data_IF_994920532811
#
_entry.id   IF_994920532811
#
_cell.length_a   1.000
_cell.length_b   1.000
_cell.length_c   1.000
_cell.angle_alpha   90.00
_cell.angle_beta   90.00
_cell.angle_gamma   90.00
#
_symmetry.space_group_name_H-M   'P 1'
#
loop_
_entity.id
_entity.type
_entity.pdbx_description
1 polymer ?
#
# COMPACT_ATOMS: atom_id res chain seq x y z
N UNK A 1 -22.12 -10.75 -22.14
CA UNK A 1 -23.01 -9.21 -21.40
C UNK A 1 -23.17 -8.85 -20.26
N UNK A 2 -22.65 -7.76 -19.93
CA UNK A 2 -23.40 -7.01 -18.54
C UNK A 2 -24.96 -7.94 -17.75
N UNK A 3 -24.52 -8.39 -16.77
CA UNK A 3 -25.59 -9.00 -16.01
C UNK A 3 -27.05 -7.86 -15.56
N UNK A 4 -27.94 -8.24 -15.94
CA UNK A 4 -28.88 -7.54 -15.16
C UNK A 4 -29.12 -6.91 -14.20
N UNK A 5 -29.91 -6.23 -13.32
CA UNK A 5 -30.12 -6.11 -11.81
C UNK A 5 -31.50 -7.50 -12.16
N UNK A 6 -31.59 -7.99 -11.18
CA UNK A 6 -32.34 -9.27 -10.40
C UNK A 6 -31.88 -10.30 -11.12
N UNK A 7 -30.68 -10.35 -12.68
CA UNK A 7 -30.34 -11.77 -12.53
C UNK A 7 -29.59 -12.85 -12.37
N UNK A 8 -29.75 -14.14 -11.89
CA UNK A 8 -28.48 -14.97 -11.49
C UNK A 8 -28.24 -15.54 -12.29
N UNK A 9 -26.88 -15.38 -12.38
CA UNK A 9 -26.33 -16.09 -13.40
C UNK A 9 -24.82 -16.69 -12.24
N UNK A 10 -24.23 -18.26 -13.31
CA UNK A 10 -23.42 -19.14 -13.03
C UNK A 10 -21.79 -18.41 -13.50
N UNK A 11 -20.92 -18.16 -12.75
CA UNK A 11 -19.45 -18.00 -13.52
C UNK A 11 -18.60 -19.04 -12.96
N UNK A 12 -18.31 -20.11 -13.64
CA UNK A 12 -16.91 -20.94 -13.48
C UNK A 12 -15.72 -19.68 -13.80
N UNK A 13 -14.99 -19.40 -12.26
CA UNK A 13 -14.04 -18.87 -12.36
C UNK A 13 -12.56 -19.89 -12.63
N UNK A 14 -11.53 -19.79 -13.25
CA UNK A 14 -10.47 -20.57 -12.88
C UNK A 14 -9.54 -19.78 -12.09
N UNK A 15 -8.86 -20.71 -11.38
CA UNK A 15 -8.01 -20.30 -10.08
C UNK A 15 -7.34 -18.68 -9.72
N UNK A 16 -6.59 -18.43 -11.70
CA UNK A 16 -6.39 -16.91 -11.40
C UNK A 16 -6.80 -16.05 -11.07
N UNK A 17 -8.33 -16.21 -11.45
CA UNK A 17 -9.82 -15.36 -11.18
C UNK A 17 -9.86 -15.64 -9.95
N UNK A 18 -10.37 -16.72 -8.94
CA UNK A 18 -10.24 -16.76 -7.65
C UNK A 18 -9.55 -16.58 -6.98
N UNK A 19 -9.03 -17.33 -6.42
CA UNK A 19 -8.44 -17.50 -4.57
C UNK A 19 -6.53 -17.74 -5.36
N UNK A 20 -6.42 -17.45 -6.36
CA UNK A 20 -5.07 -17.94 -7.05
C UNK A 20 -4.27 -19.23 -6.46
N UNK A 21 -2.89 -19.25 -7.05
CA UNK A 21 -2.24 -20.57 -6.44
C UNK A 21 -1.94 -20.65 -4.70
N UNK A 22 -2.22 -18.77 -3.61
CA UNK A 22 -2.48 -20.04 -2.44
C UNK A 22 -3.56 -20.57 -1.89
N UNK A 23 -4.43 -20.29 -2.62
CA UNK A 23 -5.91 -20.51 -2.03
C UNK A 23 -5.90 -20.02 -0.92
N UNK A 24 -6.69 -19.98 -0.12
CA UNK A 24 -7.90 -19.06 0.94
C UNK A 24 -8.19 -20.02 2.29
N UNK A 25 -7.81 -19.22 3.37
CA UNK A 25 -7.78 -20.06 4.60
C UNK A 25 -9.54 -19.36 5.13
N UNK A 26 -9.81 -18.16 4.98
CA UNK A 26 -11.20 -17.60 4.90
C UNK A 26 -11.56 -16.67 4.12
N UNK A 27 -12.74 -17.08 3.65
CA UNK A 27 -13.01 -18.59 3.64
C UNK A 27 -11.83 -19.61 2.83
N UNK A 28 -12.12 -20.92 3.12
CA UNK A 28 -11.70 -22.18 3.60
C UNK A 28 -11.64 -22.52 1.97
N UNK A 29 -10.45 -22.37 0.91
CA UNK A 29 -10.32 -22.62 -0.27
C UNK A 29 -9.07 -22.73 -0.45
N UNK A 30 -9.22 -24.28 -1.20
CA UNK A 30 -7.92 -24.80 -1.70
C UNK A 30 -7.13 -23.86 -2.98
N UNK A 31 -5.35 -23.60 -2.46
CA UNK A 31 -4.55 -23.44 -3.56
C UNK A 31 -5.09 -24.19 -5.05
N UNK A 32 -5.06 -23.18 -6.17
CA UNK A 32 -5.57 -23.35 -7.55
C UNK A 32 -6.69 -23.75 -7.63
N UNK A 33 -7.55 -23.71 -6.35
CA UNK A 33 -9.27 -24.40 -7.02
C UNK A 33 -9.78 -23.20 -7.80
N UNK A 34 -10.57 -24.34 -9.07
CA UNK A 34 -11.66 -23.36 -9.58
C UNK A 34 -12.67 -22.91 -8.71
N UNK A 35 -14.03 -21.85 -8.80
CA UNK A 35 -14.88 -21.59 -8.53
C UNK A 35 -15.76 -21.63 -9.10
N UNK A 36 -17.01 -21.88 -9.11
CA UNK A 36 -18.40 -21.75 -9.45
C UNK A 36 -19.29 -20.72 -8.78
N UNK A 37 -19.25 -19.69 -9.00
CA UNK A 37 -19.88 -18.50 -8.31
C UNK A 37 -21.13 -18.12 -8.96
N UNK A 38 -22.41 -18.54 -8.10
CA UNK A 38 -23.67 -17.96 -8.14
C UNK A 38 -23.96 -16.68 -7.38
N UNK A 39 -24.20 -16.09 -8.98
CA UNK A 39 -23.94 -14.55 -8.13
C UNK A 39 -25.69 -13.85 -8.84
N UNK A 40 -25.88 -13.06 -7.77
CA UNK A 40 -27.08 -12.48 -7.88
C UNK A 40 -26.98 -11.09 -7.93
N UNK A 41 -27.07 -10.29 -9.16
CA UNK A 41 -26.92 -8.78 -9.38
C UNK A 41 -28.11 -8.02 -8.97
N UNK A 42 -27.91 -7.93 -7.15
CA UNK A 42 -29.16 -7.23 -6.77
C UNK A 42 -29.10 -5.59 -7.30
N UNK A 43 -28.52 -4.58 -7.37
CA UNK A 43 -28.57 -2.97 -7.67
C UNK A 43 -27.17 -2.77 -8.44
N UNK A 44 -27.67 -2.13 -9.70
CA UNK A 44 -25.94 -1.56 -10.41
C UNK A 44 -26.55 0.24 -9.75
N UNK A 45 -25.50 0.91 -9.29
CA UNK A 45 -25.73 2.21 -9.00
C UNK A 45 -23.97 2.67 -10.11
N UNK A 46 -24.63 3.80 -10.40
CA UNK A 46 -23.45 4.88 -10.73
C UNK A 46 -22.57 4.26 -9.80
N UNK A 47 -20.66 4.25 -10.17
CA UNK A 47 -19.93 4.42 -8.88
C UNK A 47 -20.15 6.27 -9.06
N UNK A 48 -19.43 6.59 -7.76
CA UNK A 48 -19.13 8.01 -7.66
C UNK A 48 -17.94 8.61 -8.57
N UNK A 49 -18.85 8.36 -10.08
CA UNK A 49 -18.17 9.46 -10.99
C UNK A 49 -17.75 10.96 -10.81
N UNK A 50 -17.21 11.82 -10.82
CA UNK A 50 -16.10 12.84 -10.36
C UNK A 50 -17.46 14.01 -9.59
N UNK A 51 -18.22 13.28 -9.07
CA UNK A 51 -18.41 14.29 -8.02
C UNK A 51 -17.73 14.55 -6.77
N UNK A 52 -17.88 15.69 -5.97
CA UNK A 52 -17.52 16.11 -4.78
C UNK A 52 -17.84 15.22 -3.54
N UNK A 53 -17.15 14.53 -3.02
CA UNK A 53 -17.42 13.40 -1.96
C UNK A 53 -17.39 14.37 -0.77
N UNK A 54 -18.07 14.17 0.41
CA UNK A 54 -18.50 14.74 1.77
C UNK A 54 -17.44 13.99 2.11
N UNK A 55 -16.43 15.11 3.02
CA UNK A 55 -14.55 13.73 4.21
C UNK A 55 -14.70 12.53 4.35
N UNK A 56 -16.31 12.54 5.21
CA UNK A 56 -16.30 11.53 5.69
C UNK A 56 -16.43 10.25 4.63
N UNK A 57 -16.79 10.51 3.69
CA UNK A 57 -17.01 9.39 2.78
C UNK A 57 -15.99 8.71 2.11
N UNK A 58 -14.72 10.17 1.44
CA UNK A 58 -13.98 10.25 1.30
C UNK A 58 -12.62 9.09 2.27
N UNK A 59 -12.68 9.21 3.54
CA UNK A 59 -11.99 8.53 4.57
C UNK A 59 -12.53 7.37 4.68
N UNK A 60 -13.94 6.91 4.86
CA UNK A 60 -14.62 5.42 4.37
C UNK A 60 -13.77 4.57 3.35
N UNK A 61 -13.97 5.40 2.02
CA UNK A 61 -14.05 4.67 1.14
C UNK A 61 -12.75 4.48 0.70
N UNK A 62 -11.35 5.40 1.28
CA UNK A 62 -10.21 5.28 1.32
C UNK A 62 -9.89 4.06 2.04
N UNK A 63 -10.13 3.75 3.20
CA UNK A 63 -10.31 2.64 4.35
C UNK A 63 -10.42 1.28 3.69
N UNK A 64 -12.03 1.61 2.52
CA UNK A 64 -12.28 0.18 2.36
C UNK A 64 -11.17 -0.45 0.94
N UNK A 65 -10.40 0.78 0.47
CA UNK A 65 -10.13 0.10 -0.70
C UNK A 65 -8.64 -0.21 -0.23
N UNK A 66 -7.99 0.53 1.18
CA UNK A 66 -6.71 0.21 1.56
C UNK A 66 -6.77 -0.91 2.42
N UNK A 67 -7.85 -1.52 2.84
CA UNK A 67 -7.83 -2.93 3.60
C UNK A 67 -8.07 -3.99 2.46
N UNK A 68 -8.79 -3.79 1.18
CA UNK A 68 -8.43 -4.33 0.33
C UNK A 68 -6.77 -4.42 -0.49
N UNK A 69 -5.93 -3.66 -0.66
CA UNK A 69 -5.21 -4.06 -0.63
C UNK A 69 -4.21 -4.50 0.30
N UNK A 70 -4.58 -4.48 1.59
CA UNK A 70 -3.95 -5.35 2.48
C UNK A 70 -4.01 -6.97 2.30
N UNK A 71 -5.62 -6.82 1.89
CA UNK A 71 -5.86 -8.76 1.72
C UNK A 71 -4.98 -9.01 0.71
N UNK A 72 -4.86 -8.15 -0.87
CA UNK A 72 -4.20 -8.87 -1.66
C UNK A 72 -2.32 -8.75 -1.60
N UNK A 73 -2.15 -7.81 -0.96
CA UNK A 73 -0.38 -8.17 -0.23
C UNK A 73 -0.36 -9.31 0.55
N UNK A 74 -1.38 -9.53 1.94
CA UNK A 74 -0.77 -10.31 2.02
C UNK A 74 -0.93 -12.06 2.00
N UNK A 75 -1.39 -11.80 0.38
CA UNK A 75 -1.65 -13.02 -0.32
C UNK A 75 0.10 -13.38 -1.21
N UNK A 76 0.46 -12.08 -1.50
CA UNK A 76 1.62 -12.15 -2.59
C UNK A 76 1.24 -11.50 -3.63
N UNK A 77 0.18 -11.18 -3.88
CA UNK A 77 -0.27 -10.45 -5.31
C UNK A 77 -0.46 -8.85 -5.20
N UNK A 78 1.25 -8.50 -5.00
CA UNK A 78 1.63 -6.98 -4.77
C UNK A 78 1.14 -6.04 -5.82
N UNK A 79 0.79 -6.46 -7.34
CA UNK A 79 0.08 -5.59 -8.11
C UNK A 79 -1.30 -5.45 -7.99
N UNK A 80 -2.13 -6.19 -7.34
CA UNK A 80 -3.50 -6.29 -7.16
C UNK A 80 -3.45 -5.38 -5.95
N UNK A 81 -2.55 -5.21 -4.89
CA UNK A 81 -2.49 -4.89 -3.82
C UNK A 81 -2.16 -3.10 -4.32
N UNK A 82 -1.09 -3.20 -5.23
CA UNK A 82 -1.16 -1.94 -5.20
C UNK A 82 -2.00 -1.01 -6.47
N UNK A 83 -2.81 -2.09 -7.34
CA UNK A 83 -4.09 -1.07 -7.76
C UNK A 83 -4.92 -1.07 -6.88
N UNK A 84 -5.27 -1.77 -5.51
CA UNK A 84 -6.20 -1.03 -4.66
C UNK A 84 -5.83 0.43 -3.46
N UNK A 85 -4.76 0.23 -3.26
CA UNK A 85 -3.82 1.60 -2.72
C UNK A 85 -3.54 2.46 -3.88
N UNK A 86 -3.71 2.69 -5.08
CA UNK A 86 -3.76 4.06 -5.99
C UNK A 86 -5.36 4.51 -5.93
N UNK A 87 -6.42 3.07 -6.15
CA UNK A 87 -8.09 3.87 -5.63
C UNK A 87 -8.16 4.29 -4.16
N UNK A 88 -7.16 3.82 -3.21
CA UNK A 88 -7.37 4.75 -1.80
C UNK A 88 -6.98 5.80 -2.13
N UNK A 89 -5.87 6.31 -2.62
CA UNK A 89 -5.27 7.70 -2.63
C UNK A 89 -6.19 8.24 -3.63
N UNK A 90 -6.44 7.64 -4.47
CA UNK A 90 -7.92 8.78 -5.81
C UNK A 90 -9.27 8.88 -4.67
N UNK A 91 -9.53 8.20 -3.94
CA UNK A 91 -10.34 8.44 -2.87
C UNK A 91 -10.39 9.65 -1.87
N UNK A 92 -8.95 9.72 -1.30
CA UNK A 92 -8.31 10.41 -0.40
C UNK A 92 -7.86 11.91 -0.68
N UNK A 93 -7.67 11.71 -2.21
CA UNK A 93 -7.46 13.15 -3.15
C UNK A 93 -8.58 13.54 -3.93
N UNK A 94 -9.46 12.76 -3.86
CA UNK A 94 -10.73 13.44 -4.98
C UNK A 94 -11.14 14.62 -4.51
N UNK A 95 -12.05 15.38 -5.47
CA UNK A 95 -12.76 16.87 -4.84
C UNK A 95 -13.79 16.45 -3.78
N UNK A 96 -13.71 17.61 -2.75
CA UNK A 96 -14.47 17.56 -1.81
C UNK A 96 -15.58 18.31 -1.70
N UNK A 97 -16.96 18.07 -1.39
CA UNK A 97 -17.99 18.63 -1.54
C UNK A 97 -18.23 19.84 -0.70
N UNK A 98 -17.53 19.77 0.41
CA UNK A 98 -17.01 20.63 1.21
C UNK A 98 -15.64 20.58 1.82
N UNK A 99 -15.15 21.81 2.29
CA UNK A 99 -13.69 21.92 3.11
C UNK A 99 -14.08 20.62 4.11
N UNK A 100 -12.95 19.96 4.29
CA UNK A 100 -12.94 19.16 5.68
C UNK A 100 -12.63 20.07 6.80
N UNK A 101 -12.82 19.74 7.81
CA UNK A 101 -12.52 20.13 9.12
C UNK A 101 -11.36 19.62 9.67
N UNK A 102 -10.42 20.98 10.66
CA UNK A 102 -8.97 20.23 11.19
C UNK A 102 -9.14 18.99 11.36
N UNK A 103 -9.52 17.87 12.22
CA UNK A 103 -10.26 16.83 12.58
C UNK A 103 -10.09 15.90 11.44
N UNK A 104 -10.98 16.07 10.50
CA UNK A 104 -11.13 15.38 8.93
C UNK A 104 -9.77 15.59 8.17
N UNK A 105 -9.19 16.79 8.20
CA UNK A 105 -8.47 16.78 7.35
C UNK A 105 -6.51 16.29 8.06
N UNK A 106 -6.77 16.49 9.19
CA UNK A 106 -5.61 15.08 9.75
C UNK A 106 -5.83 14.15 9.54
N UNK A 107 -7.20 13.60 9.57
CA UNK A 107 -7.52 12.19 9.47
C UNK A 107 -7.46 11.73 7.67
N UNK A 108 -7.32 12.68 7.00
CA UNK A 108 -7.02 12.26 5.84
C UNK A 108 -5.67 11.95 5.52
N UNK A 109 -5.20 12.93 6.33
CA UNK A 109 -3.83 12.96 6.00
C UNK A 109 -3.00 12.15 6.29
N UNK A 110 -3.39 11.41 7.77
CA UNK A 110 -2.73 10.35 8.26
C UNK A 110 -3.10 8.91 7.55
N UNK A 111 -4.39 8.98 7.07
CA UNK A 111 -4.88 7.86 5.89
C UNK A 111 -4.38 7.80 4.26
N UNK A 112 -3.72 9.12 3.86
CA UNK A 112 -2.86 8.97 2.82
C UNK A 112 -1.52 8.54 3.12
N UNK A 113 -1.01 9.12 4.51
CA UNK A 113 0.66 8.70 4.77
C UNK A 113 0.21 7.04 5.11
N UNK A 114 -0.37 6.42 5.58
CA UNK A 114 -0.31 4.49 5.55
C UNK A 114 -0.72 4.15 4.66
N UNK A 115 -1.70 4.74 3.55
CA UNK A 115 -1.36 4.12 2.08
C UNK A 115 -0.12 4.55 1.18
N UNK A 116 0.30 5.49 1.36
CA UNK A 116 1.52 5.45 0.51
C UNK A 116 2.74 4.79 0.95
N UNK A 117 2.77 4.49 2.42
CA UNK A 117 4.22 3.60 2.86
C UNK A 117 3.32 2.33 2.78
N UNK A 118 2.23 1.55 2.82
CA UNK A 118 1.63 0.62 1.81
C UNK A 118 2.10 0.54 0.15
N UNK A 119 1.79 1.45 -0.55
CA UNK A 119 2.22 1.32 -2.09
C UNK A 119 3.70 1.29 -1.94
N UNK A 120 4.71 2.03 -1.38
CA UNK A 120 6.24 1.78 -0.97
C UNK A 120 6.61 0.35 -1.10
N UNK A 121 5.37 -0.34 -0.24
CA UNK A 121 5.77 -1.52 0.89
C UNK A 121 5.80 -2.68 -0.59
N UNK A 122 4.85 -2.28 -1.54
CA UNK A 122 4.12 -2.88 -2.48
C UNK A 122 5.08 -2.62 -4.19
N UNK A 123 5.12 -1.51 -4.25
CA UNK A 123 6.97 -1.53 -5.49
C UNK A 123 7.76 -1.98 -4.94
N UNK A 124 8.58 -1.96 -3.70
CA UNK A 124 9.41 -2.65 -3.82
C UNK A 124 9.25 -4.42 -4.10
N UNK A 125 8.05 -5.08 -3.59
CA UNK A 125 7.95 -6.28 -3.79
C UNK A 125 7.96 -6.53 -5.19
N UNK A 126 7.45 -5.45 -6.17
CA UNK A 126 7.37 -5.73 -7.59
C UNK A 126 9.17 -5.08 -8.10
N UNK A 127 10.00 -5.17 -7.26
CA UNK A 127 10.82 -4.49 -7.77
C UNK A 127 11.20 -2.88 -8.47
N UNK A 128 10.01 -2.20 -8.14
CA UNK A 128 9.93 -0.99 -8.73
C UNK A 128 10.75 0.26 -7.59
N UNK A 129 12.07 -0.03 -7.90
CA UNK A 129 12.28 1.33 -6.34
C UNK A 129 12.46 2.53 -6.57
N UNK A 130 12.49 3.16 -7.49
CA UNK A 130 12.12 4.52 -8.18
C UNK A 130 10.73 5.06 -7.54
N UNK A 131 9.51 4.22 -7.81
CA UNK A 131 8.05 4.66 -7.48
C UNK A 131 8.05 4.19 -6.39
N UNK A 132 9.06 3.52 -4.99
CA UNK A 132 8.88 3.17 -3.90
C UNK A 132 9.55 4.15 -3.32
N UNK A 133 10.98 4.59 -3.87
CA UNK A 133 10.94 5.46 -3.00
C UNK A 133 10.43 7.27 -3.48
N UNK A 134 9.65 7.67 -4.35
CA UNK A 134 8.44 8.67 -4.58
C UNK A 134 7.35 8.50 -3.75
N UNK A 135 6.74 6.97 -3.74
CA UNK A 135 5.93 7.00 -2.39
C UNK A 135 6.58 7.12 -0.82
N UNK A 136 7.46 6.95 -0.90
CA UNK A 136 8.14 7.40 0.59
C UNK A 136 8.34 8.70 0.72
N UNK A 137 8.96 9.58 -0.57
CA UNK A 137 8.84 10.84 -0.48
C UNK A 137 7.47 11.87 -0.14
N UNK A 138 6.79 11.22 -0.98
CA UNK A 138 5.16 11.89 -0.81
C UNK A 138 4.90 11.55 0.61
N UNK A 139 4.97 10.75 1.43
CA UNK A 139 4.38 10.67 2.80
C UNK A 139 5.22 10.97 3.56
N UNK A 140 6.62 11.35 3.42
CA UNK A 140 7.56 12.23 4.37
C UNK A 140 7.09 13.65 4.12
N UNK A 141 6.41 14.07 2.73
CA UNK A 141 5.93 15.53 2.67
C UNK A 141 5.09 15.98 3.24
N UNK A 142 3.66 14.89 4.03
CA UNK A 142 3.04 14.81 4.59
C UNK A 142 3.40 14.83 6.27
N UNK A 143 3.86 13.72 6.57
CA UNK A 143 4.86 13.17 7.63
C UNK A 143 5.84 13.14 7.89
N UNK A 144 6.88 14.23 8.41
CA UNK A 144 8.54 14.17 7.72
C UNK A 144 8.56 13.21 8.57
N UNK A 145 8.42 13.02 10.37
CA UNK A 145 8.91 11.83 11.29
C UNK A 145 8.16 10.37 11.07
N UNK A 146 7.46 10.38 9.96
CA UNK A 146 6.61 8.76 9.69
C UNK A 146 7.64 7.60 9.42
N UNK A 147 8.89 7.37 11.23
CA UNK A 147 9.27 6.48 10.67
C UNK A 147 9.48 5.44 9.66
N UNK A 148 8.45 4.83 9.55
CA UNK A 148 8.42 3.63 8.24
C UNK A 148 8.57 4.03 6.92
N UNK A 149 8.12 5.60 6.29
CA UNK A 149 8.70 5.71 5.23
C UNK A 149 10.02 6.76 5.43
N UNK A 150 10.79 6.75 6.51
CA UNK A 150 12.15 6.88 6.77
C UNK A 150 13.09 5.71 6.58
N UNK A 151 12.26 4.75 7.18
CA UNK A 151 13.44 3.33 7.18
C UNK A 151 13.08 3.07 6.05
N UNK A 152 11.87 3.08 4.90
CA UNK A 152 12.37 2.07 3.96
C UNK A 152 12.80 3.08 2.42
N UNK A 153 13.23 5.02 2.78
CA UNK A 153 13.60 5.35 1.82
C UNK A 153 15.17 5.47 2.42
N UNK A 154 15.52 5.03 3.81
CA UNK A 154 16.93 4.61 3.79
C UNK A 154 17.44 3.65 3.02
N UNK A 155 16.75 2.28 3.13
CA UNK A 155 16.97 0.71 2.45
C UNK A 155 17.21 1.69 1.05
N UNK A 156 16.49 1.90 0.48
CA UNK A 156 16.38 2.61 -0.90
C UNK A 156 17.55 3.31 -1.27
N UNK A 157 18.13 4.05 -0.85
CA UNK A 157 18.85 4.83 -0.96
C UNK A 157 20.45 4.32 -1.24
N UNK A 158 20.21 3.03 -0.04
CA UNK A 158 21.62 2.12 0.33
C UNK A 158 21.69 1.18 -0.99
N UNK A 159 20.42 0.62 -1.44
CA UNK A 159 20.75 -0.12 -2.58
C UNK A 159 21.06 0.32 -3.90
N UNK A 160 20.70 1.89 -3.99
CA UNK A 160 21.12 3.11 -5.19
C UNK A 160 23.02 3.43 -4.77
N UNK A 161 23.00 2.23 -3.94
CA UNK A 161 24.81 3.24 -3.25
C UNK A 161 24.76 4.23 -2.73
N UNK A 162 24.12 5.00 -2.52
CA UNK A 162 23.63 6.07 -1.77
C UNK A 162 23.93 6.33 -0.50
N UNK A 163 24.90 5.66 0.08
CA UNK A 163 25.35 5.28 1.56
C UNK A 163 25.00 6.31 2.40
N UNK A 164 25.72 7.38 2.16
CA UNK A 164 25.79 8.70 3.09
C UNK A 164 24.28 9.00 3.21
N UNK A 165 23.78 9.07 2.34
CA UNK A 165 22.70 10.14 2.28
C UNK A 165 20.90 8.77 3.22
N UNK A 166 21.49 7.41 2.75
CA UNK A 166 20.87 6.66 3.47
C UNK A 166 21.39 6.60 4.88
N UNK A 167 22.53 6.58 5.63
CA UNK A 167 22.78 6.40 6.69
C UNK A 167 22.08 7.94 7.43
N UNK A 168 22.20 9.16 6.75
CA UNK A 168 21.17 10.44 7.44
C UNK A 168 19.87 10.22 7.38
N UNK A 169 19.34 9.50 6.82
CA UNK A 169 17.93 9.15 6.84
C UNK A 169 17.62 8.34 7.76
N UNK A 170 18.29 7.14 8.01
CA UNK A 170 18.18 5.64 8.85
C UNK A 170 18.87 6.27 10.48
N UNK A 171 19.67 7.39 10.45
CA UNK A 171 19.57 8.21 12.11
C UNK A 171 18.37 8.70 12.23
N UNK A 172 18.10 9.59 11.27
CA UNK A 172 16.63 10.38 11.26
C UNK A 172 15.16 9.46 12.18
N UNK A 173 15.57 7.95 11.17
CA UNK A 173 14.52 7.00 11.34
C UNK A 173 14.61 6.19 13.09
N UNK A 174 16.13 5.99 13.51
CA UNK A 174 16.30 5.76 14.96
C UNK A 174 16.12 7.06 15.94
N UNK A 175 16.35 7.99 15.61
CA UNK A 175 15.73 8.85 16.95
C UNK A 175 14.29 8.78 16.79
N UNK A 176 13.67 8.27 15.77
CA UNK A 176 11.90 8.01 16.36
C UNK A 176 11.59 6.62 17.40
N UNK A 177 12.81 5.64 16.80
CA UNK A 177 12.49 4.46 17.56
C UNK A 177 13.65 3.91 17.85
N UNK A 178 14.39 4.34 18.42
CA UNK A 178 15.66 3.42 19.10
C UNK A 178 15.70 2.32 19.03
N UNK A 179 14.81 1.83 19.35
CA UNK A 179 14.89 -0.06 19.50
C UNK A 179 14.77 -0.61 18.23
N UNK A 180 14.55 0.05 17.52
CA UNK A 180 14.57 -0.65 16.13
C UNK A 180 15.82 -1.66 15.34
N UNK A 181 15.55 -3.03 16.06
CA UNK A 181 16.79 -3.58 15.42
C UNK A 181 16.83 -3.76 13.99
N UNK A 182 15.91 -3.35 13.04
CA UNK A 182 16.34 -3.36 11.51
C UNK A 182 17.33 -1.85 11.23
N UNK A 183 16.75 -0.73 11.97
CA UNK A 183 17.51 0.22 11.62
C UNK A 183 18.93 -0.15 12.12
N UNK A 184 19.27 -0.83 13.13
CA UNK A 184 20.32 -0.77 13.94
C UNK A 184 21.86 -1.46 12.42
N UNK A 185 20.56 -2.97 12.11
CA UNK A 185 20.94 -3.26 10.89
C UNK A 185 21.09 -2.92 9.97
N UNK A 186 20.16 -2.35 9.00
CA UNK A 186 20.61 -0.98 7.92
C UNK A 186 22.22 -0.39 8.39
N UNK A 187 22.09 0.57 9.38
CA UNK A 187 23.12 1.30 9.75
C UNK A 187 24.17 0.41 10.06
N UNK A 188 24.80 -0.57 10.81
CA UNK A 188 25.84 -1.44 10.49
C UNK A 188 26.53 -2.46 9.07
N UNK A 189 25.24 -2.57 8.45
CA UNK A 189 25.65 -2.73 6.84
C UNK A 189 26.42 -1.80 5.91
N UNK A 190 26.19 -0.41 6.49
CA UNK A 190 25.72 0.85 5.81
C UNK A 190 27.19 1.04 6.11
N UNK A 191 28.02 1.38 7.18
CA UNK A 191 29.13 0.99 8.15
C UNK A 191 30.33 -0.23 7.73
N UNK A 192 29.83 -1.08 7.36
CA UNK A 192 30.97 -2.23 6.97
C UNK A 192 31.20 -2.20 5.16
N UNK A 193 30.37 -1.16 4.62
CA UNK A 193 30.60 -0.83 2.83
C UNK A 193 31.54 0.11 2.91
N UNK A 194 31.25 1.13 4.04
CA UNK A 194 32.22 2.04 3.99
C UNK A 194 33.51 1.62 4.61
N UNK A 195 33.91 0.81 5.63
CA UNK A 195 35.10 0.49 5.81
C UNK A 195 34.84 -1.49 5.76
N UNK A 196 35.49 -1.63 4.05
CA UNK A 196 35.65 -2.91 3.73
C UNK A 196 36.88 -3.48 4.92
N UNK A 197 36.42 -5.17 5.36
CA UNK A 197 37.99 -5.51 5.74
C UNK A 197 39.04 -5.76 5.43
N UNK A 198 40.00 -4.69 5.20
CA UNK A 198 41.73 -4.84 4.54
C UNK A 198 41.53 -6.63 4.50
N UNK A 199 41.71 -6.94 3.05
CA UNK A 199 42.27 -7.95 2.95
C UNK A 199 43.96 -8.49 2.90
N UNK A 200 43.39 -9.12 4.39
CA UNK A 200 45.26 -9.53 4.27
C UNK A 200 45.40 -10.84 3.03
#
# INVERSE_FOLDING_TARGET
PPMQPGEVSFFLAAFPYAYGRPGSREPDVPPEAPLLFEVTLLEVRDGPDPQPLPPAVRLRLGSQRRERGNFHFARGDFAAALRSYRLSLRALDGPAAAPPGPEEEEELQEQRVKCLNNCAAAELKLGRAEEALAACEAALRICPDNGRALLRRGQLLAEQGRDAEAALVLRRALELDPASKVIHTELSRLAKRQNPPSST
#
